data_IF_419682553395
#
_entry.id   IF_419682553395
#
_cell.length_a   1.000
_cell.length_b   1.000
_cell.length_c   1.000
_cell.angle_alpha   90.00
_cell.angle_beta   90.00
_cell.angle_gamma   90.00
#
_symmetry.space_group_name_H-M   'P 1'
#
loop_
_entity.id
_entity.type
_entity.pdbx_description
1 polymer ?
#
# COMPACT_ATOMS: atom_id res chain seq x y z
N UNK A 1 -26.68 14.81 -14.16
CA UNK A 1 -25.55 14.06 -13.66
C UNK A 1 -26.11 13.25 -11.70
N UNK A 2 -26.30 14.32 -11.32
CA UNK A 2 -26.54 13.50 -9.99
C UNK A 2 -26.96 12.39 -9.46
N UNK A 3 -28.27 12.45 -10.10
CA UNK A 3 -29.30 11.19 -9.93
C UNK A 3 -28.74 9.77 -10.41
N UNK A 4 -27.68 10.25 -11.36
CA UNK A 4 -27.28 8.98 -12.19
C UNK A 4 -26.34 8.20 -11.58
N UNK A 5 -25.74 9.51 -10.87
CA UNK A 5 -24.50 8.92 -10.20
C UNK A 5 -24.84 8.40 -9.21
N UNK A 6 -25.90 8.82 -8.01
CA UNK A 6 -26.49 8.42 -7.21
C UNK A 6 -27.57 6.83 -6.98
N UNK A 7 -27.92 6.94 -8.62
CA UNK A 7 -28.49 6.04 -8.08
C UNK A 7 -28.61 4.65 -8.89
N UNK A 8 -26.94 4.84 -9.68
CA UNK A 8 -26.26 3.55 -10.70
C UNK A 8 -25.48 3.34 -10.03
N UNK A 9 -24.64 4.37 -10.36
CA UNK A 9 -22.63 4.24 -10.11
C UNK A 9 -22.51 4.05 -8.67
N UNK A 10 -22.86 5.10 -7.46
CA UNK A 10 -22.99 5.12 -6.27
C UNK A 10 -23.04 3.21 -5.81
N UNK A 11 -24.40 2.71 -5.84
CA UNK A 11 -24.38 1.32 -5.72
C UNK A 11 -23.58 0.26 -6.18
N UNK A 12 -23.25 -0.01 -7.46
CA UNK A 12 -22.20 -0.31 -8.11
C UNK A 12 -20.74 -0.32 -7.85
N UNK A 13 -20.41 1.02 -7.12
CA UNK A 13 -19.18 0.92 -6.73
C UNK A 13 -19.20 0.44 -4.94
N UNK A 14 -20.19 0.58 -4.66
CA UNK A 14 -20.62 0.14 -3.27
C UNK A 14 -20.89 -1.57 -2.93
N UNK A 15 -21.16 -2.52 -4.07
CA UNK A 15 -21.14 -4.17 -4.40
C UNK A 15 -19.58 -4.26 -4.19
N UNK A 16 -19.12 -3.37 -5.58
CA UNK A 16 -18.02 -3.72 -6.16
C UNK A 16 -16.85 -3.92 -4.67
N UNK A 17 -16.98 -2.40 -4.01
CA UNK A 17 -16.33 -2.67 -2.80
C UNK A 17 -16.85 -3.56 -1.39
N UNK A 18 -17.81 -3.60 -1.69
CA UNK A 18 -18.74 -5.32 -0.69
C UNK A 18 -17.87 -6.63 -1.22
N UNK A 19 -17.82 -6.43 -2.61
CA UNK A 19 -17.53 -7.88 -2.72
C UNK A 19 -15.67 -7.88 -2.76
N UNK A 20 -15.37 -6.83 -2.63
CA UNK A 20 -13.38 -7.39 -2.92
C UNK A 20 -13.43 -7.42 -1.17
N UNK A 21 -14.17 -6.76 -0.56
CA UNK A 21 -13.96 -6.94 1.26
C UNK A 21 -14.67 -8.18 1.49
N UNK A 22 -15.34 -8.97 1.22
CA UNK A 22 -15.89 -10.18 1.34
C UNK A 22 -14.53 -11.12 1.18
N UNK A 23 -14.46 -10.85 -0.26
CA UNK A 23 -12.83 -11.56 -0.58
C UNK A 23 -12.10 -11.70 0.52
N UNK A 24 -10.91 -10.31 0.91
CA UNK A 24 -10.35 -10.53 1.49
C UNK A 24 -10.28 -10.49 3.22
N UNK A 25 -11.63 -10.34 4.04
CA UNK A 25 -11.90 -10.88 4.97
C UNK A 25 -12.18 -12.86 4.89
N UNK A 26 -13.12 -13.11 3.96
CA UNK A 26 -12.69 -14.32 3.92
C UNK A 26 -11.33 -15.04 3.83
N UNK A 27 -10.41 -14.64 2.86
CA UNK A 27 -9.17 -15.01 2.66
C UNK A 27 -8.06 -14.95 4.41
N UNK A 28 -8.49 -14.01 4.90
CA UNK A 28 -8.07 -13.51 6.24
C UNK A 28 -8.24 -14.52 7.76
N UNK A 29 -9.63 -14.98 7.28
CA UNK A 29 -9.82 -16.10 8.07
C UNK A 29 -8.99 -17.62 7.47
N UNK A 30 -8.74 -17.66 6.24
CA UNK A 30 -8.12 -18.93 6.05
C UNK A 30 -6.55 -19.07 6.11
N UNK A 31 -6.49 -17.73 5.62
CA UNK A 31 -4.76 -17.57 5.50
C UNK A 31 -4.79 -16.25 5.64
N UNK A 32 -4.32 -15.26 6.36
CA UNK A 32 -3.88 -13.91 6.94
C UNK A 32 -2.35 -13.48 6.08
N UNK A 33 -1.47 -14.72 5.60
CA UNK A 33 -0.65 -14.06 5.07
C UNK A 33 -1.01 -14.20 3.52
N UNK A 34 -1.77 -15.44 2.73
CA UNK A 34 -1.75 -15.22 1.44
C UNK A 34 -2.96 -14.01 1.49
N UNK A 35 -3.73 -13.23 2.41
CA UNK A 35 -4.25 -11.69 1.71
C UNK A 35 -3.18 -10.93 2.12
N UNK A 36 -2.38 -11.37 3.42
CA UNK A 36 -1.20 -10.15 3.12
C UNK A 36 -0.66 -9.80 1.56
N UNK A 37 -0.18 -10.98 0.60
CA UNK A 37 0.56 -11.02 -0.13
C UNK A 37 -0.42 -10.36 -1.22
N UNK A 38 -1.48 -10.66 -1.09
CA UNK A 38 -2.74 -10.22 -2.56
C UNK A 38 -3.11 -8.49 -2.14
N UNK A 39 -2.95 -8.00 -0.54
CA UNK A 39 -3.22 -6.83 -0.43
C UNK A 39 -2.45 -6.13 -0.32
N UNK A 40 -1.17 -6.39 -0.20
CA UNK A 40 0.19 -5.41 0.13
C UNK A 40 0.42 -5.04 -1.06
N UNK A 41 1.19 -6.23 -1.90
CA UNK A 41 1.16 -6.26 -3.52
C UNK A 41 0.07 -5.77 -4.42
N UNK A 42 -1.23 -5.63 -4.22
CA UNK A 42 -1.87 -5.83 -5.27
C UNK A 42 -2.99 -4.57 -4.92
N UNK A 43 -2.60 -3.84 -3.62
CA UNK A 43 -3.34 -2.46 -3.29
C UNK A 43 -2.91 -1.06 -4.36
N UNK A 44 -1.79 -0.92 -4.68
CA UNK A 44 -1.68 0.06 -5.34
C UNK A 44 -2.22 -0.37 -7.07
N UNK A 45 -3.16 -1.90 -7.17
CA UNK A 45 -3.31 -1.56 -8.77
C UNK A 45 -5.27 -0.75 -8.55
N UNK A 46 -5.51 -1.36 -7.11
CA UNK A 46 -6.86 -0.51 -6.56
C UNK A 46 -6.69 0.64 -6.64
N UNK A 47 -5.61 1.47 -6.14
CA UNK A 47 -5.21 3.28 -6.14
C UNK A 47 -5.24 3.26 -7.43
N UNK A 48 -4.79 2.70 -8.41
CA UNK A 48 -4.52 2.98 -9.64
C UNK A 48 -5.68 2.99 -10.56
N UNK A 49 -6.64 2.02 -9.95
CA UNK A 49 -8.23 1.96 -10.73
C UNK A 49 -9.15 3.27 -9.86
N UNK A 50 -9.02 3.45 -8.98
CA UNK A 50 -9.69 4.45 -8.09
C UNK A 50 -10.81 3.65 -6.78
N UNK A 51 -10.60 2.39 -7.11
CA UNK A 51 -11.92 1.47 -6.37
C UNK A 51 -10.94 1.50 -4.93
N UNK A 52 -9.74 1.62 -4.50
CA UNK A 52 -9.24 1.32 -2.99
C UNK A 52 -10.35 2.13 -2.25
N UNK A 53 -10.94 3.50 -2.31
CA UNK A 53 -11.97 4.03 -1.77
C UNK A 53 -13.28 3.09 -1.19
N UNK A 54 -13.86 2.38 -1.40
CA UNK A 54 -14.70 1.64 -1.68
C UNK A 54 -14.10 0.21 -0.91
N UNK A 55 -12.95 0.37 -0.03
CA UNK A 55 -12.49 -0.72 0.82
C UNK A 55 -12.44 0.06 2.52
N UNK A 56 -12.14 0.81 2.18
CA UNK A 56 -11.77 1.97 3.78
C UNK A 56 -12.95 2.08 4.64
N UNK A 57 -13.95 2.05 4.29
CA UNK A 57 -15.49 2.23 5.30
C UNK A 57 -15.70 0.05 5.94
N UNK A 58 -14.51 -0.39 4.88
CA UNK A 58 -14.94 -1.81 5.83
C UNK A 58 -13.81 -1.96 7.26
N UNK A 59 -12.84 -1.24 6.34
CA UNK A 59 -11.86 -0.84 7.86
C UNK A 59 -11.97 -0.39 9.37
N UNK A 60 -12.91 0.27 8.89
CA UNK A 60 -13.66 1.31 9.39
C UNK A 60 -14.35 0.41 10.16
N UNK A 61 -15.08 -0.50 9.88
CA UNK A 61 -16.52 -1.45 10.25
C UNK A 61 -15.56 -2.39 10.85
N UNK A 62 -14.88 -2.81 10.83
CA UNK A 62 -13.94 -4.10 11.51
C UNK A 62 -13.53 -3.38 12.74
N UNK A 63 -12.41 -2.40 12.95
CA UNK A 63 -12.25 -1.66 13.43
C UNK A 63 -13.33 -1.37 15.00
N UNK A 64 -14.44 -0.54 14.52
CA UNK A 64 -15.99 -0.50 15.05
C UNK A 64 -16.15 -2.14 15.76
N UNK A 65 -16.30 -3.01 15.03
CA UNK A 65 -16.77 -3.90 15.45
C UNK A 65 -15.92 -4.66 16.31
N UNK A 66 -14.82 -5.06 15.88
CA UNK A 66 -13.65 -5.53 16.57
C UNK A 66 -12.75 -5.00 17.30
N UNK A 67 -12.50 -3.67 17.61
CA UNK A 67 -11.31 -3.15 17.64
C UNK A 67 -10.01 -3.34 17.30
N UNK A 68 -10.27 -3.64 16.31
CA UNK A 68 -8.82 -3.74 15.15
C UNK A 68 -9.08 -4.23 13.75
N UNK A 69 -8.61 -3.70 12.89
CA UNK A 69 -8.08 -4.77 11.34
C UNK A 69 -7.16 -5.16 11.22
N UNK A 70 -7.06 -6.46 10.19
CA UNK A 70 -6.14 -6.95 9.33
C UNK A 70 -5.40 -6.13 7.88
N UNK A 71 -6.90 -5.61 7.38
CA UNK A 71 -6.34 -4.97 6.41
C UNK A 71 -5.71 -3.72 6.25
N UNK A 72 -5.71 -3.16 6.52
CA UNK A 72 -5.27 -1.64 6.74
C UNK A 72 -3.52 -2.21 6.59
N UNK A 73 -2.81 -2.99 7.98
CA UNK A 73 -1.20 -2.92 7.79
C UNK A 73 -0.92 -3.10 6.45
N UNK A 74 -1.41 -4.12 5.71
CA UNK A 74 -1.26 -4.67 4.10
C UNK A 74 -1.08 -3.32 3.73
N UNK A 75 -2.40 -1.99 3.86
CA UNK A 75 -2.07 -1.24 2.77
C UNK A 75 -0.61 -0.19 3.34
N UNK A 76 -0.09 -0.10 4.64
CA UNK A 76 1.01 0.34 4.86
C UNK A 76 2.12 -0.36 4.12
N UNK A 77 2.25 -2.18 4.45
CA UNK A 77 2.85 -2.34 3.18
C UNK A 77 3.87 -1.86 1.96
N UNK A 78 2.32 -1.82 1.32
CA UNK A 78 2.56 -1.47 -0.15
C UNK A 78 2.88 0.27 -0.05
N UNK A 79 2.25 1.25 0.51
CA UNK A 79 2.68 2.60 0.87
C UNK A 79 4.21 2.53 0.68
N UNK A 80 4.65 1.72 2.21
CA UNK A 80 6.37 2.01 2.19
C UNK A 80 6.83 0.91 0.79
N UNK A 81 6.74 0.03 -0.17
CA UNK A 81 7.34 -0.33 -1.21
C UNK A 81 6.96 0.92 -2.16
N UNK A 82 6.06 1.44 -1.97
CA UNK A 82 5.97 2.70 -2.75
C UNK A 82 7.38 3.61 -2.63
N UNK A 83 7.55 3.65 -1.23
CA UNK A 83 8.73 4.81 -0.65
C UNK A 83 9.86 3.88 -1.16
N UNK A 84 10.17 2.87 -1.28
CA UNK A 84 11.29 1.88 -1.45
C UNK A 84 11.54 1.99 -2.83
N UNK A 85 10.76 1.89 -3.95
CA UNK A 85 10.67 2.06 -5.32
C UNK A 85 11.36 3.47 -5.73
N UNK A 86 10.69 4.52 -4.65
CA UNK A 86 10.77 6.00 -4.93
C UNK A 86 12.32 6.41 -4.43
N UNK A 87 12.56 5.62 -3.33
CA UNK A 87 14.04 5.69 -3.03
C UNK A 87 15.62 5.11 -3.67
N UNK A 88 14.93 3.95 -4.01
CA UNK A 88 15.93 3.06 -4.96
C UNK A 88 15.85 3.64 -6.90
N UNK A 89 14.58 4.18 -7.02
CA UNK A 89 15.15 5.15 -8.61
C UNK A 89 15.50 6.41 -8.24
N UNK A 90 15.55 6.92 -7.25
CA UNK A 90 16.37 8.25 -6.60
C UNK A 90 18.07 8.16 -6.34
N UNK A 91 18.22 6.82 -5.93
CA UNK A 91 19.69 6.14 -5.89
C UNK A 91 20.42 6.02 -7.28
N UNK A 92 19.51 5.73 -8.05
CA UNK A 92 20.19 5.12 -9.67
C UNK A 92 20.13 6.41 -10.54
N UNK A 93 18.97 7.04 -10.41
CA UNK A 93 18.53 8.03 -11.72
C UNK A 93 19.78 8.77 -11.87
N UNK A 94 19.88 9.57 -12.84
CA UNK A 94 21.14 10.24 -13.76
C UNK A 94 20.56 11.27 -13.65
N UNK A 95 19.52 11.39 -14.25
CA UNK A 95 18.28 12.49 -14.72
C UNK A 95 18.25 13.72 -13.32
N UNK A 96 18.20 14.85 -12.89
CA UNK A 96 18.61 15.75 -11.72
C UNK A 96 16.48 15.38 -11.46
N UNK A 97 15.74 15.66 -12.80
CA UNK A 97 14.18 15.90 -12.42
C UNK A 97 13.86 14.50 -12.16
N UNK A 98 14.20 13.65 -12.50
CA UNK A 98 13.40 12.38 -11.74
C UNK A 98 13.76 12.01 -10.33
N UNK A 99 15.48 11.98 -10.42
CA UNK A 99 15.76 12.32 -9.08
C UNK A 99 15.18 12.79 -8.11
N UNK A 100 15.28 14.49 -8.21
CA UNK A 100 14.10 15.30 -7.64
C UNK A 100 12.78 14.44 -7.08
N UNK A 101 11.98 14.67 -8.59
CA UNK A 101 10.23 13.71 -8.47
C UNK A 101 10.48 13.00 -7.42
N UNK A 102 11.42 11.47 -7.26
CA UNK A 102 11.49 10.66 -6.84
C UNK A 102 11.92 10.84 -5.09
N UNK A 103 12.54 11.88 -4.87
CA UNK A 103 12.99 12.31 -3.16
C UNK A 103 11.64 12.96 -2.83
N UNK A 104 10.76 13.83 -3.73
CA UNK A 104 9.35 14.30 -3.36
C UNK A 104 8.62 13.30 -3.00
N UNK A 105 8.06 11.83 -3.73
CA UNK A 105 7.73 10.97 -3.52
C UNK A 105 7.72 10.47 -2.60
N UNK A 106 8.78 10.67 -1.44
CA UNK A 106 9.52 9.57 -0.61
C UNK A 106 9.22 10.77 0.29
N UNK A 107 9.70 11.75 0.49
CA UNK A 107 8.73 12.61 1.54
C UNK A 107 7.48 12.55 1.81
N UNK A 108 6.64 12.82 0.62
CA UNK A 108 5.13 13.05 0.59
C UNK A 108 4.54 11.68 1.08
N UNK A 109 4.83 10.63 0.88
CA UNK A 109 4.35 9.59 1.04
C UNK A 109 4.54 9.27 2.58
N UNK A 110 6.02 9.37 3.19
CA UNK A 110 6.48 8.94 4.59
C UNK A 110 5.20 10.29 5.63
N UNK A 111 5.01 11.36 5.02
CA UNK A 111 4.70 12.62 5.82
C UNK A 111 2.81 12.36 5.29
N UNK A 112 2.65 12.08 4.41
CA UNK A 112 1.04 12.23 4.11
C UNK A 112 0.30 11.31 3.63
N UNK A 113 0.92 9.88 3.30
CA UNK A 113 0.24 8.55 3.10
C UNK A 113 -0.15 8.74 1.64
N UNK A 114 0.06 9.86 0.57
CA UNK A 114 -0.33 9.75 -0.38
C UNK A 114 0.88 9.37 -1.67
N UNK A 115 -0.06 8.31 -2.03
CA UNK A 115 1.10 7.93 -3.20
C UNK A 115 0.70 7.81 -4.54
N UNK A 116 -0.46 8.59 -5.10
CA UNK A 116 -0.90 8.75 -6.12
C UNK A 116 0.56 9.83 -7.23
N UNK A 117 0.73 10.27 -6.59
CA UNK A 117 1.74 11.35 -7.65
C UNK A 117 2.79 10.74 -8.09
N UNK A 118 3.23 9.55 -7.17
CA UNK A 118 4.53 8.69 -7.28
C UNK A 118 3.98 7.47 -8.22
N UNK A 119 3.10 7.64 -8.00
CA UNK A 119 2.04 6.00 -8.69
C UNK A 119 2.02 6.23 -10.45
N UNK A 120 1.37 7.36 -10.64
CA UNK A 120 0.97 7.64 -11.84
C UNK A 120 2.59 8.37 -12.39
N UNK A 121 2.91 8.97 -11.67
CA UNK A 121 4.48 9.99 -11.83
C UNK A 121 5.39 9.25 -13.00
N UNK A 122 5.43 8.00 -11.41
CA UNK A 122 6.53 7.19 -11.94
C UNK A 122 6.70 5.80 -12.27
N UNK A 123 5.61 4.85 -11.22
CA UNK A 123 5.48 3.56 -10.98
C UNK A 123 4.91 3.04 -12.39
N UNK A 124 3.57 3.87 -12.79
CA UNK A 124 2.83 2.96 -13.77
C UNK A 124 3.58 3.40 -15.10
N UNK A 125 4.15 4.36 -15.38
CA UNK A 125 4.89 4.70 -16.24
C UNK A 125 6.03 3.49 -16.57
N UNK A 126 6.99 3.20 -15.45
CA UNK A 126 8.01 2.21 -15.52
C UNK A 126 7.43 0.80 -15.24
N UNK A 127 6.67 -0.20 -15.79
CA UNK A 127 6.01 -1.55 -15.58
C UNK A 127 7.41 -2.36 -14.81
N UNK A 128 8.46 -1.83 -15.34
CA UNK A 128 9.38 -2.55 -13.78
C UNK A 128 9.76 -2.26 -12.81
N UNK A 129 9.73 -0.90 -12.59
CA UNK A 129 9.78 -0.40 -11.24
C UNK A 129 8.35 -0.66 -10.18
N UNK A 130 7.08 -0.44 -11.06
CA UNK A 130 5.55 -1.12 -10.60
C UNK A 130 5.74 -2.48 -9.97
N UNK A 131 6.14 -3.64 -10.87
CA UNK A 131 6.31 -4.85 -10.67
C UNK A 131 7.39 -5.13 -9.40
N UNK A 132 8.46 -4.01 -8.46
CA UNK A 132 9.57 -3.80 -7.74
C UNK A 132 8.29 -3.95 -6.83
N UNK A 133 7.44 -2.55 -6.94
CA UNK A 133 6.65 -2.54 -5.69
C UNK A 133 5.58 -3.54 -5.46
N UNK A 134 4.80 -4.15 -6.45
CA UNK A 134 4.14 -5.66 -6.16
C UNK A 134 5.06 -6.50 -5.18
N UNK A 135 6.27 -6.59 -5.64
CA UNK A 135 6.89 -7.64 -5.20
C UNK A 135 7.19 -7.21 -3.44
N UNK A 136 7.80 -6.25 -3.71
CA UNK A 136 8.00 -6.11 -2.50
C UNK A 136 6.94 -6.04 -1.07
N UNK A 137 5.82 -5.03 -1.75
CA UNK A 137 4.36 -4.96 -0.93
C UNK A 137 3.86 -6.42 -0.52
N UNK A 138 4.04 -7.74 -1.91
CA UNK A 138 3.63 -8.68 -1.37
C UNK A 138 4.46 -9.66 0.01
N UNK A 139 5.46 -9.35 -0.26
CA UNK A 139 6.64 -9.91 0.53
C UNK A 139 6.41 -9.06 2.49
N UNK A 140 6.41 -7.76 2.12
CA UNK A 140 6.06 -7.37 3.54
C UNK A 140 4.55 -7.28 4.11
N UNK A 141 3.50 -7.54 2.84
CA UNK A 141 2.19 -8.11 4.00
C UNK A 141 2.30 -9.46 4.19
N UNK A 142 2.95 -10.44 3.77
CA UNK A 142 2.95 -11.62 3.85
C UNK A 142 3.60 -12.18 5.11
N UNK A 143 4.68 -11.07 5.70
CA UNK A 143 5.17 -10.49 7.20
C UNK A 143 4.48 -10.55 7.99
N UNK A 144 3.53 -9.39 8.05
CA UNK A 144 2.71 -8.76 8.10
C UNK A 144 1.58 -9.71 8.67
N UNK A 145 1.29 -10.61 7.81
CA UNK A 145 0.18 -11.56 7.83
C UNK A 145 0.58 -12.93 8.77
N UNK A 146 1.78 -13.39 8.64
CA UNK A 146 2.57 -14.39 9.72
C UNK A 146 2.39 -13.38 10.58
N UNK A 147 2.74 -12.24 11.58
CA UNK A 147 2.87 -11.81 12.40
C UNK A 147 1.66 -11.40 13.32
N UNK A 148 0.38 -11.64 12.09
CA UNK A 148 -1.06 -11.22 12.63
C UNK A 148 -0.92 -9.70 13.20
N UNK A 149 0.22 -8.88 12.11
CA UNK A 149 -0.11 -7.25 12.62
C UNK A 149 -1.68 -6.66 12.46
N UNK A 150 -2.18 -6.17 13.50
CA UNK A 150 -3.57 -5.60 13.12
C UNK A 150 -2.72 -3.67 13.65
N UNK A 151 -4.20 -2.75 13.15
CA UNK A 151 -4.00 -1.61 13.38
C UNK A 151 -5.63 -1.51 14.72
N UNK A 152 -5.54 -0.48 15.51
CA UNK A 152 -6.67 -0.26 16.36
C UNK A 152 -7.10 0.76 16.06
N UNK A 153 -7.03 1.91 14.71
CA UNK A 153 -7.66 2.88 14.40
C UNK A 153 -7.42 2.64 12.80
N UNK A 154 -8.30 3.41 11.97
CA UNK A 154 -8.01 3.80 10.68
C UNK A 154 -7.30 4.92 10.35
N UNK A 155 -6.07 4.40 9.44
CA UNK A 155 -5.24 5.59 8.68
C UNK A 155 -4.72 5.15 7.40
N UNK A 156 -4.45 6.46 6.98
CA UNK A 156 -3.84 6.03 5.94
C UNK A 156 -2.11 5.55 6.33
N UNK A 157 -1.32 4.84 5.43
CA UNK A 157 -0.05 4.37 5.88
C UNK A 157 1.18 5.01 5.93
N UNK A 158 1.42 5.72 6.39
CA UNK A 158 2.64 6.81 6.33
C UNK A 158 3.22 6.66 7.85
N UNK A 159 4.80 7.07 8.15
CA UNK A 159 5.09 7.55 9.35
C UNK A 159 4.98 8.78 10.67
N UNK A 160 3.89 9.37 9.92
CA UNK A 160 2.66 9.77 11.16
C UNK A 160 1.76 9.23 12.04
N UNK A 161 1.10 8.23 11.45
CA UNK A 161 -0.22 7.61 11.46
C UNK A 161 0.82 5.92 12.26
N UNK A 162 2.38 5.69 12.61
CA UNK A 162 2.57 4.71 13.16
C UNK A 162 1.63 4.60 14.99
N UNK A 163 1.41 5.10 15.55
CA UNK A 163 0.53 5.34 16.74
C UNK A 163 -0.87 4.17 16.08
N UNK A 164 -0.90 4.30 15.33
CA UNK A 164 -2.35 3.19 15.21
C UNK A 164 -2.12 1.79 15.31
N UNK A 165 -0.92 1.02 15.44
CA UNK A 165 -0.07 0.12 15.39
C UNK A 165 -0.44 -0.37 17.42
N UNK A 166 -0.13 0.64 18.04
CA UNK A 166 -0.46 0.58 19.81
C UNK A 166 -1.73 -0.16 19.63
N UNK A 167 -1.16 -1.57 20.28
CA UNK A 167 -2.26 -2.39 20.75
C UNK A 167 -2.01 -3.08 22.03
N UNK A 168 -3.08 -4.18 22.12
CA UNK A 168 -2.94 -4.78 24.36
C UNK A 168 -1.87 -5.98 23.51
N UNK A 169 -0.84 -6.08 21.91
CA UNK A 169 0.17 -6.88 22.11
C UNK A 169 0.96 -6.16 21.96
N UNK A 170 2.31 -5.86 22.89
CA UNK A 170 3.07 -4.71 22.86
C UNK A 170 4.16 -4.91 21.59
N UNK A 171 4.04 -6.92 21.09
CA UNK A 171 5.10 -6.92 19.88
C UNK A 171 4.02 -6.17 18.40
N UNK A 172 3.21 -6.11 18.81
CA UNK A 172 1.96 -5.56 17.62
C UNK A 172 3.14 -4.72 16.74
N UNK A 173 3.53 -3.45 17.61
CA UNK A 173 3.92 -2.18 16.79
C UNK A 173 5.62 -2.46 16.43
N UNK A 174 6.46 -3.43 16.59
CA UNK A 174 7.43 -4.17 16.72
C UNK A 174 7.63 -4.63 15.36
N UNK A 175 6.82 -5.56 15.06
CA UNK A 175 6.16 -6.26 14.15
C UNK A 175 5.94 -5.71 12.59
N UNK A 176 4.93 -4.68 13.23
CA UNK A 176 4.38 -3.81 11.97
C UNK A 176 5.59 -3.00 11.73
N UNK A 177 6.54 -2.63 12.46
CA UNK A 177 7.74 -1.68 11.64
C UNK A 177 8.80 -2.43 10.74
N UNK A 178 9.42 -3.94 11.19
CA UNK A 178 9.86 -4.63 10.73
C UNK A 178 9.08 -5.18 9.29
N UNK A 179 8.00 -5.14 9.33
CA UNK A 179 7.26 -5.40 7.90
C UNK A 179 7.07 -4.35 7.07
N UNK A 180 7.14 -3.05 7.45
CA UNK A 180 7.34 -1.63 6.41
C UNK A 180 8.86 -1.70 6.03
N UNK A 181 9.81 -2.03 7.03
CA UNK A 181 11.11 -2.16 6.53
C UNK A 181 11.52 -3.21 5.41
N UNK A 182 10.97 -4.19 5.90
CA UNK A 182 11.33 -5.18 4.64
C UNK A 182 10.70 -5.33 3.59
N UNK A 183 9.24 -4.59 3.38
CA UNK A 183 8.46 -4.08 1.84
C UNK A 183 9.42 -2.99 1.26
N UNK A 184 9.72 -2.09 2.65
CA UNK A 184 10.39 -0.94 1.82
C UNK A 184 12.21 -1.17 1.03
N UNK A 185 12.31 -2.20 1.73
CA UNK A 185 14.17 -2.32 1.40
C UNK A 185 13.90 -3.54 -0.14
N UNK A 186 13.04 -4.76 0.09
CA UNK A 186 12.75 -5.25 -0.82
C UNK A 186 12.55 -4.51 -2.35
N UNK A 187 11.18 -3.76 -2.47
CA UNK A 187 11.38 -2.59 -3.06
C UNK A 187 12.21 -2.03 -3.52
N UNK A 188 13.13 -1.20 -2.97
CA UNK A 188 13.95 -0.30 -2.85
C UNK A 188 15.29 -0.97 -3.94
N UNK A 189 15.73 -2.32 -3.22
CA UNK A 189 16.25 -2.85 -3.83
C UNK A 189 16.16 -3.34 -5.61
N UNK A 190 15.11 -3.88 -5.74
CA UNK A 190 14.32 -4.81 -6.95
C UNK A 190 14.42 -3.49 -8.10
N UNK A 191 13.72 -1.94 -7.14
CA UNK A 191 13.51 -0.36 -8.41
C UNK A 191 15.15 -0.28 -8.50
N UNK A 192 15.79 -0.36 -8.01
CA UNK A 192 17.16 0.23 -7.91
C UNK A 192 18.26 -0.76 -8.95
N UNK A 193 17.52 -2.35 -8.58
CA UNK A 193 18.31 -3.21 -9.93
C UNK A 193 17.34 -2.78 -11.67
N UNK A 194 16.18 -2.71 -11.14
CA UNK A 194 15.17 -2.53 -12.95
C UNK A 194 15.31 -1.29 -13.45
N UNK A 195 15.55 0.17 -12.38
CA UNK A 195 15.71 1.45 -13.28
C UNK A 195 17.24 0.96 -14.29
N UNK A 196 17.20 1.20 -15.38
CA UNK A 196 17.85 1.31 -16.16
C UNK A 196 18.28 2.27 -17.26
N UNK A 197 19.08 2.42 -17.86
CA UNK A 197 19.46 3.84 -18.54
C UNK A 197 18.45 4.34 -19.36
N UNK A 198 17.32 3.43 -20.13
CA UNK A 198 16.64 3.74 -21.26
C UNK A 198 15.35 4.81 -20.03
N UNK A 199 15.41 4.67 -19.15
CA UNK A 199 14.20 4.97 -17.78
C UNK A 199 14.58 5.88 -17.72
N UNK A 200 15.53 6.95 -17.90
CA UNK A 200 16.29 8.09 -17.40
C UNK A 200 15.91 9.25 -18.47
N UNK A 201 15.08 9.09 -19.52
CA UNK A 201 15.35 9.55 -20.63
C UNK A 201 13.21 9.87 -21.40
N UNK A 202 12.64 9.17 -20.74
CA UNK A 202 11.07 9.26 -20.47
C UNK A 202 10.45 10.44 -19.64
#
# INVERSE_FOLDING_TARGET
MVPLTMLVIGPLGVYAGEAIAFVVNWLIERSSVFAGVLVGGGWSVLVSMGIHWAVNPIMINNIAQNGFDYICPFTFACNFAVIGCAFGVFLKARDQKLKSFAMTGVVSIALSAIIEPTLFGMLVKNKKVWLAQIIGGAVGGAFLGIMKVVTTAFTFGSVTTFPAFVSSDPMNFAWAMVGMLISAVVAGVLAFAFTGKEDQLA
#
